data_IF_034581506079
#
_entry.id   IF_034581506079
#
_cell.length_a   1.000
_cell.length_b   1.000
_cell.length_c   1.000
_cell.angle_alpha   90.00
_cell.angle_beta   90.00
_cell.angle_gamma   90.00
#
_symmetry.space_group_name_H-M   'P 1'
#
loop_
_entity.id
_entity.type
_entity.pdbx_description
1 polymer ?
#
# COMPACT_ATOMS: atom_id res chain seq x y z
N UNK A 1 3.89 22.34 26.02
CA UNK A 1 3.20 22.68 24.89
C UNK A 1 1.69 22.63 25.21
N UNK A 2 0.59 23.44 24.61
CA UNK A 2 -0.46 23.06 25.03
C UNK A 2 -1.38 22.49 23.91
N UNK A 3 -2.28 21.28 24.91
CA UNK A 3 -3.09 20.92 23.87
C UNK A 3 -3.82 21.62 22.92
N UNK A 4 -4.57 21.54 21.76
CA UNK A 4 -5.35 21.84 20.28
C UNK A 4 -6.15 20.51 20.33
N UNK A 5 -7.52 21.20 20.25
CA UNK A 5 -8.40 20.43 19.01
C UNK A 5 -9.16 21.14 18.30
N UNK A 6 -9.65 20.81 16.79
CA UNK A 6 -10.45 20.94 15.64
C UNK A 6 -11.28 20.37 15.33
N UNK A 7 -12.29 20.75 14.23
CA UNK A 7 -13.22 19.84 14.00
C UNK A 7 -12.64 19.70 12.15
N UNK A 8 -12.72 18.85 11.96
CA UNK A 8 -12.15 18.44 10.56
C UNK A 8 -13.21 19.21 9.48
N UNK A 9 -12.53 20.02 8.57
CA UNK A 9 -13.29 20.72 7.66
C UNK A 9 -12.51 21.87 6.50
N UNK A 10 -13.21 22.12 5.69
CA UNK A 10 -11.95 22.43 4.16
C UNK A 10 -11.02 23.64 5.13
N UNK A 11 -11.26 24.69 5.97
CA UNK A 11 -10.29 25.52 6.45
C UNK A 11 -9.27 24.89 7.55
N UNK A 12 -9.55 23.51 7.95
CA UNK A 12 -8.82 22.32 8.77
C UNK A 12 -8.26 21.41 8.21
N UNK A 13 -8.41 21.08 6.73
CA UNK A 13 -7.77 20.00 5.76
C UNK A 13 -6.39 19.57 6.05
N UNK A 14 -5.70 20.68 6.28
CA UNK A 14 -4.45 20.68 6.24
C UNK A 14 -3.82 19.95 7.61
N UNK A 15 -4.31 20.72 8.96
CA UNK A 15 -4.19 20.04 9.95
C UNK A 15 -4.73 18.59 10.25
N UNK A 16 -5.99 18.16 9.17
CA UNK A 16 -6.75 16.83 9.86
C UNK A 16 -5.23 15.80 9.03
N UNK A 17 -5.08 16.26 7.95
CA UNK A 17 -3.96 15.73 7.76
C UNK A 17 -2.65 15.44 8.14
N UNK A 18 -2.08 16.17 8.73
CA UNK A 18 -1.05 16.14 9.63
C UNK A 18 -1.39 15.45 10.86
N UNK A 19 -2.42 15.60 11.53
CA UNK A 19 -2.83 14.68 12.16
C UNK A 19 -2.83 13.27 12.02
N UNK A 20 -3.72 12.70 10.69
CA UNK A 20 -3.62 11.52 10.40
C UNK A 20 -2.07 10.78 10.15
N UNK A 21 -1.00 11.89 9.28
CA UNK A 21 0.13 11.69 9.77
C UNK A 21 1.11 11.21 10.59
N UNK A 22 0.64 11.27 11.95
CA UNK A 22 0.88 11.00 13.28
C UNK A 22 0.89 9.22 13.84
N UNK A 23 -0.04 9.16 13.04
CA UNK A 23 0.28 7.56 12.84
C UNK A 23 1.68 7.01 11.84
N UNK A 24 1.95 6.24 12.53
CA UNK A 24 3.37 6.00 11.75
C UNK A 24 2.96 4.54 10.76
N UNK A 25 3.66 4.80 9.80
CA UNK A 25 2.84 3.31 8.74
C UNK A 25 3.68 2.68 8.12
N UNK A 26 3.72 1.24 8.18
CA UNK A 26 5.00 0.65 6.78
C UNK A 26 4.25 1.39 5.54
N UNK A 27 5.33 1.48 4.33
CA UNK A 27 5.26 1.45 3.30
C UNK A 27 4.90 0.25 2.30
N UNK A 28 3.59 0.47 1.60
CA UNK A 28 3.80 -0.30 0.44
C UNK A 28 3.12 -0.66 -0.76
N UNK A 29 3.77 -1.10 -1.66
CA UNK A 29 3.27 -1.26 -3.23
C UNK A 29 2.05 -2.13 -3.22
N UNK A 30 1.11 -1.72 -4.17
CA UNK A 30 0.34 -2.94 -4.71
C UNK A 30 0.34 -3.14 -6.08
N UNK A 31 0.40 -4.47 -6.80
CA UNK A 31 0.53 -4.52 -7.83
C UNK A 31 -0.66 -5.46 -8.32
N UNK A 32 -0.54 -4.83 -9.75
CA UNK A 32 -1.89 -5.70 -10.74
C UNK A 32 -1.80 -6.15 -12.13
N UNK A 33 -2.44 -7.16 -12.37
CA UNK A 33 -1.96 -7.25 -14.00
C UNK A 33 -3.25 -5.91 -14.60
N UNK A 34 -3.18 -5.78 -15.84
CA UNK A 34 -4.17 -5.53 -16.71
C UNK A 34 -4.15 -5.94 -18.26
N UNK A 35 -4.99 -5.31 -18.95
CA UNK A 35 -5.12 -5.73 -20.26
C UNK A 35 -3.75 -4.81 -21.19
N UNK A 36 -3.61 -3.92 -20.71
CA UNK A 36 -2.38 -2.82 -21.06
C UNK A 36 -1.37 -3.80 -20.09
N UNK A 37 -1.00 -4.25 -19.56
CA UNK A 37 0.24 -4.16 -19.23
C UNK A 37 0.50 -4.27 -17.41
N UNK A 38 1.57 -4.38 -17.01
CA UNK A 38 1.50 -4.59 -14.94
C UNK A 38 1.28 -2.85 -14.99
N UNK A 39 0.48 -2.89 -13.44
CA UNK A 39 0.22 -2.08 -13.07
C UNK A 39 0.51 -1.78 -11.38
N UNK A 40 0.83 -0.89 -10.62
CA UNK A 40 1.17 -0.53 -9.51
C UNK A 40 0.73 1.05 -8.87
N UNK A 41 0.81 0.49 -7.39
CA UNK A 41 0.35 2.09 -6.69
C UNK A 41 1.05 1.75 -5.31
N UNK A 42 1.56 2.69 -5.30
CA UNK A 42 2.36 2.67 -3.58
C UNK A 42 1.21 3.41 -2.47
N UNK A 43 0.99 2.68 -1.43
CA UNK A 43 -0.06 3.22 -0.51
C UNK A 43 0.25 3.01 1.35
N UNK A 44 0.21 3.66 1.66
CA UNK A 44 0.09 3.33 3.66
C UNK A 44 -0.68 3.41 4.12
N UNK A 45 -2.12 2.74 3.69
CA UNK A 45 -3.56 2.87 4.10
C UNK A 45 -3.81 1.04 4.41
N UNK A 46 -2.24 0.42 4.30
CA UNK A 46 -2.51 -1.29 4.34
C UNK A 46 -3.18 -1.49 5.92
N UNK A 47 -3.89 -2.53 6.19
CA UNK A 47 -3.90 -3.45 7.32
C UNK A 47 -4.04 -4.74 7.29
N UNK A 48 -4.05 -5.36 8.39
CA UNK A 48 -4.23 -6.84 9.10
C UNK A 48 -5.40 -6.72 9.33
N UNK A 49 -6.21 -7.91 8.68
CA UNK A 49 -8.13 -7.52 8.99
C UNK A 49 -8.36 -9.15 9.89
N UNK A 50 -7.94 -10.43 9.31
CA UNK A 50 -8.19 -11.49 9.47
C UNK A 50 -7.40 -12.38 9.65
N UNK A 51 -7.38 -13.56 10.37
CA UNK A 51 -6.29 -14.62 10.42
C UNK A 51 -7.01 -15.99 10.08
N UNK A 52 -8.45 -16.07 9.91
CA UNK A 52 -9.42 -16.70 9.44
C UNK A 52 -10.67 -16.10 8.96
N UNK A 53 -11.09 -16.10 7.43
CA UNK A 53 -9.85 -16.98 6.76
C UNK A 53 -8.77 -15.44 6.45
N UNK A 54 -7.61 -15.88 6.23
CA UNK A 54 -6.82 -14.82 6.01
C UNK A 54 -6.97 -13.50 5.30
N UNK A 55 -7.45 -12.59 5.80
CA UNK A 55 -7.74 -11.32 5.90
C UNK A 55 -7.04 -10.29 5.58
N UNK A 56 -6.87 -9.11 4.72
CA UNK A 56 -5.83 -7.62 4.47
C UNK A 56 -7.13 -6.66 3.95
N UNK A 57 -7.09 -5.42 4.11
CA UNK A 57 -7.31 -4.28 4.00
C UNK A 57 -5.99 -3.49 3.07
N UNK A 58 -6.74 -2.54 2.20
CA UNK A 58 -6.06 -1.62 1.30
C UNK A 58 -7.01 -0.68 1.06
N UNK A 59 -7.03 0.83 0.83
CA UNK A 59 -7.34 2.03 0.40
C UNK A 59 -6.91 2.85 -0.61
N UNK A 60 -7.36 2.28 -2.06
CA UNK A 60 -6.86 3.36 -3.22
C UNK A 60 -7.74 5.01 -3.38
N UNK A 61 -7.22 5.50 -3.44
CA UNK A 61 -8.27 6.87 -3.45
C UNK A 61 -8.63 6.79 -4.96
N UNK A 62 -10.08 7.35 -5.50
CA UNK A 62 -10.91 7.37 -6.28
C UNK A 62 -10.49 8.68 -7.07
N UNK A 63 -9.37 9.70 -6.43
CA UNK A 63 -8.89 10.57 -7.50
C UNK A 63 -7.74 9.92 -8.30
N UNK A 64 -7.14 8.91 -8.29
CA UNK A 64 -6.42 8.17 -8.56
C UNK A 64 -6.59 7.49 -10.38
N UNK A 65 -5.90 8.18 -11.38
CA UNK A 65 -6.44 7.13 -12.59
C UNK A 65 -5.87 5.48 -13.06
N UNK A 66 -5.74 5.52 -11.38
CA UNK A 66 -5.16 3.29 -10.97
C UNK A 66 -6.31 2.89 -10.43
N UNK A 67 -7.26 3.74 -9.73
CA UNK A 67 -8.56 3.21 -9.10
C UNK A 67 -9.31 2.01 -9.48
N UNK A 68 -10.29 2.57 -11.17
CA UNK A 68 -10.86 1.62 -11.39
C UNK A 68 -10.22 -0.31 -11.84
N UNK A 69 -8.70 0.38 -12.16
CA UNK A 69 -8.23 -0.92 -12.44
C UNK A 69 -7.84 -2.22 -11.20
N UNK A 70 -7.49 -1.02 -10.18
CA UNK A 70 -7.05 -2.35 -9.02
C UNK A 70 -8.61 -2.22 -8.36
N UNK A 71 -9.60 -1.74 -8.15
CA UNK A 71 -10.87 -2.20 -7.98
C UNK A 71 -12.07 -3.49 -8.38
N UNK A 72 -11.62 -3.14 -9.73
CA UNK A 72 -11.82 -4.34 -10.56
C UNK A 72 -11.10 -5.76 -10.65
N UNK A 73 -9.87 -5.09 -10.44
CA UNK A 73 -8.72 -6.60 -10.28
C UNK A 73 -9.47 -7.83 -9.53
N UNK A 74 -9.43 -8.93 -10.28
CA UNK A 74 -9.67 -10.56 -9.32
C UNK A 74 -8.09 -10.40 -8.13
N UNK A 75 -7.40 -10.37 -9.03
CA UNK A 75 -6.01 -10.67 -8.42
C UNK A 75 -5.17 -9.72 -8.29
N UNK A 76 -4.28 -9.43 -7.14
CA UNK A 76 -3.72 -8.59 -6.85
C UNK A 76 -2.37 -8.76 -5.80
N UNK A 77 -1.14 -8.14 -5.61
CA UNK A 77 -0.53 -8.42 -5.40
C UNK A 77 0.47 -7.10 -3.68
N UNK A 78 0.32 -7.01 -2.65
CA UNK A 78 0.75 -6.18 -1.53
C UNK A 78 2.02 -6.61 -1.23
N UNK A 79 3.35 -5.39 -1.36
CA UNK A 79 4.33 -5.74 -1.17
C UNK A 79 4.45 -4.75 0.32
N UNK A 80 5.18 -5.31 1.25
CA UNK A 80 5.92 -4.62 2.08
C UNK A 80 7.20 -4.44 1.65
N UNK A 81 7.29 -3.10 1.85
CA UNK A 81 8.56 -2.42 1.33
C UNK A 81 10.13 -2.20 2.24
N UNK A 82 11.17 -2.44 1.66
CA UNK A 82 12.05 -2.27 2.53
C UNK A 82 12.59 -1.24 2.61
N UNK A 83 13.11 -1.21 3.87
CA UNK A 83 14.08 0.36 4.22
C UNK A 83 14.90 0.80 2.68
N UNK A 84 15.80 0.28 2.16
CA UNK A 84 16.55 0.06 0.87
C UNK A 84 15.45 0.64 -0.55
N UNK A 85 14.38 0.34 -0.16
CA UNK A 85 13.67 0.16 -1.42
C UNK A 85 12.67 1.45 -1.27
N UNK A 86 12.94 2.59 -0.55
CA UNK A 86 12.28 3.98 -0.56
C UNK A 86 12.48 4.37 -1.90
N UNK A 87 13.61 4.59 -3.02
CA UNK A 87 13.78 4.80 -4.75
C UNK A 87 12.38 4.10 -5.49
N UNK A 88 12.14 2.65 -4.97
CA UNK A 88 10.71 2.37 -5.69
C UNK A 88 9.53 2.33 -5.04
N UNK A 89 9.65 2.46 -3.84
CA UNK A 89 8.75 2.92 -3.26
C UNK A 89 8.06 4.40 -3.51
N UNK A 90 8.72 5.68 -3.81
CA UNK A 90 8.65 6.96 -4.93
C UNK A 90 8.26 6.48 -6.31
N UNK A 91 9.00 5.71 -6.86
CA UNK A 91 8.61 5.44 -8.01
C UNK A 91 7.13 5.20 -8.24
N UNK A 92 6.82 3.97 -7.84
CA UNK A 92 5.75 3.27 -8.06
C UNK A 92 4.30 4.58 -7.11
N UNK A 93 4.64 5.73 -6.64
CA UNK A 93 3.55 6.32 -6.33
C UNK A 93 3.58 7.73 -7.31
N UNK A 94 4.50 7.65 -8.18
CA UNK A 94 4.60 8.76 -9.67
C UNK A 94 3.90 7.65 -10.52
N UNK A 95 4.86 6.66 -11.16
CA UNK A 95 4.67 6.48 -12.46
C UNK A 95 4.66 4.59 -12.32
N UNK A 96 3.18 4.32 -12.14
CA UNK A 96 2.49 3.07 -11.54
C UNK A 96 2.61 1.97 -12.87
N UNK A 97 2.65 2.56 -14.15
CA UNK A 97 3.11 1.55 -15.33
C UNK A 97 4.19 1.30 -16.05
N UNK A 98 5.56 2.08 -15.11
CA UNK A 98 6.32 1.92 -15.51
C UNK A 98 7.22 1.17 -14.86
N UNK A 99 7.26 -0.16 -14.56
CA UNK A 99 8.24 -1.52 -13.99
C UNK A 99 9.60 -1.48 -14.36
N UNK A 100 10.60 -0.65 -14.90
CA UNK A 100 11.34 -0.54 -14.73
C UNK A 100 12.39 -0.16 -13.65
N UNK A 101 12.11 -0.26 -12.43
CA UNK A 101 12.59 0.44 -11.13
C UNK A 101 12.92 -0.69 -10.65
N UNK A 102 12.54 -1.98 -10.41
CA UNK A 102 12.83 -3.32 -9.92
C UNK A 102 12.63 -4.36 -10.48
N UNK A 103 13.03 -5.40 -10.17
CA UNK A 103 12.74 -6.88 -11.18
C UNK A 103 11.77 -7.20 -10.29
N UNK A 104 11.00 -7.98 -11.19
CA UNK A 104 9.96 -8.58 -11.17
C UNK A 104 9.19 -9.97 -11.71
N UNK A 105 8.88 -10.51 -11.47
CA UNK A 105 8.05 -11.80 -12.19
C UNK A 105 6.30 -11.86 -12.05
N UNK A 106 5.62 -12.46 -13.00
CA UNK A 106 4.17 -12.82 -12.25
C UNK A 106 4.38 -13.92 -11.20
N UNK A 107 3.34 -13.98 -10.23
CA UNK A 107 3.26 -15.04 -9.17
C UNK A 107 2.13 -15.88 -9.63
N UNK A 108 1.76 -17.04 -9.11
CA UNK A 108 0.70 -18.18 -9.48
C UNK A 108 -0.83 -17.25 -9.35
N UNK A 109 -0.93 -16.01 -9.40
CA UNK A 109 -2.26 -15.65 -9.46
C UNK A 109 -2.15 -14.58 -10.33
N UNK A 110 -1.07 -14.47 -11.30
CA UNK A 110 -0.44 -13.79 -12.78
C UNK A 110 -0.38 -12.04 -12.14
N UNK A 111 -0.29 -11.70 -11.12
CA UNK A 111 -0.13 -10.11 -10.47
C UNK A 111 1.39 -10.04 -10.24
N UNK A 112 1.97 -9.06 -10.86
CA UNK A 112 3.04 -8.43 -11.24
C UNK A 112 3.90 -8.57 -9.86
N UNK A 113 4.86 -9.84 -9.15
CA UNK A 113 5.47 -9.72 -8.02
C UNK A 113 7.09 -9.03 -8.09
N UNK A 114 6.87 -8.07 -6.87
CA UNK A 114 8.30 -7.51 -6.93
C UNK A 114 9.61 -7.88 -5.98
N UNK A 115 10.56 -8.03 -6.72
CA UNK A 115 11.79 -8.74 -6.07
C UNK A 115 12.03 -8.36 -4.42
N UNK A 116 12.44 -8.69 -3.79
CA UNK A 116 13.79 -8.67 -2.68
C UNK A 116 12.36 -7.59 -1.93
N UNK A 117 11.32 -7.39 -1.40
CA UNK A 117 10.78 -7.01 -0.25
C UNK A 117 10.52 -7.73 1.11
N UNK A 118 10.26 -7.07 1.90
CA UNK A 118 9.87 -7.74 3.05
C UNK A 118 9.30 -8.99 3.31
N UNK A 119 7.86 -8.44 2.72
CA UNK A 119 6.84 -9.20 2.64
C UNK A 119 5.98 -9.29 1.70
N UNK A 120 5.19 -10.43 0.64
CA UNK A 120 4.96 -10.04 -0.43
C UNK A 120 3.44 -10.73 0.15
N UNK A 121 2.27 -10.78 -0.03
CA UNK A 121 0.99 -10.87 0.07
C UNK A 121 0.33 -10.93 -1.38
N UNK A 122 0.23 -12.45 -1.84
CA UNK A 122 -0.55 -12.94 -3.06
C UNK A 122 -2.25 -12.82 -2.96
N UNK A 123 -3.02 -11.72 -2.98
CA UNK A 123 -4.18 -11.66 -2.76
C UNK A 123 -5.36 -11.77 -3.53
N UNK A 124 -6.35 -12.63 -3.69
CA UNK A 124 -7.96 -12.66 -4.59
C UNK A 124 -8.68 -11.84 -3.68
N UNK A 125 -9.29 -10.61 -4.90
CA UNK A 125 -10.22 -9.67 -4.15
C UNK A 125 -11.25 -10.50 -3.34
N UNK A 126 -11.78 -10.10 -2.14
CA UNK A 126 -12.62 -10.64 -1.33
C UNK A 126 -13.93 -9.68 -1.51
N UNK A 127 -13.40 -8.46 -1.02
CA UNK A 127 -14.60 -7.46 -1.14
C UNK A 127 -14.23 -6.27 -1.59
N UNK A 128 -14.86 -4.96 -2.07
CA UNK A 128 -14.77 -3.85 -2.54
C UNK A 128 -15.80 -2.81 -1.63
N UNK A 129 -15.67 -1.77 -1.28
CA UNK A 129 -16.42 -0.78 -0.35
C UNK A 129 -15.82 0.52 -0.31
N UNK A 130 -17.43 1.60 -1.17
CA UNK A 130 -17.18 2.56 -0.76
C UNK A 130 -16.49 3.33 0.76
N UNK A 131 -15.75 4.42 0.41
CA UNK A 131 -15.54 4.81 1.67
C UNK A 131 -14.94 6.62 1.62
N UNK A 132 -15.77 7.41 1.02
CA UNK A 132 -15.81 8.80 0.85
C UNK A 132 -14.98 8.51 -0.36
N UNK A 133 -13.79 9.63 0.10
CA UNK A 133 -13.18 9.55 -1.48
C UNK A 133 -11.48 8.44 -1.81
N UNK A 134 -11.98 7.19 -1.29
CA UNK A 134 -11.28 6.14 -1.09
C UNK A 134 -12.43 5.18 -1.14
N UNK A 135 -11.88 3.66 -1.66
CA UNK A 135 -12.61 2.68 -1.40
C UNK A 135 -11.65 1.37 -0.58
N UNK A 136 -12.33 0.77 0.14
CA UNK A 136 -11.71 -0.33 1.08
C UNK A 136 -11.72 -1.39 0.02
N UNK A 137 -10.27 -1.81 -0.24
CA UNK A 137 -10.17 -2.95 -1.03
C UNK A 137 -10.09 -3.75 0.11
N UNK A 138 -10.50 -5.55 0.08
CA UNK A 138 -10.21 -6.25 0.96
C UNK A 138 -9.60 -7.55 0.31
N UNK A 139 -8.64 -8.14 0.91
CA UNK A 139 -8.30 -9.30 -0.11
C UNK A 139 -8.06 -10.37 0.72
N UNK A 140 -8.31 -11.57 0.30
CA UNK A 140 -7.96 -13.25 0.89
C UNK A 140 -6.61 -13.24 0.64
N UNK A 141 -5.75 -13.86 1.51
CA UNK A 141 -4.24 -14.16 1.26
C UNK A 141 -4.05 -15.51 0.96
N UNK A 142 -3.69 -15.34 -0.45
CA UNK A 142 -3.65 -17.21 -1.07
C UNK A 142 -1.91 -17.72 -0.68
N UNK A 143 -1.55 -16.74 -0.96
CA UNK A 143 0.22 -17.08 -0.32
C UNK A 143 1.23 -16.15 0.03
N UNK A 144 1.88 -16.09 0.91
CA UNK A 144 2.74 -15.74 2.06
C UNK A 144 4.06 -15.32 1.43
N UNK A 145 5.09 -14.47 0.38
CA UNK A 145 6.54 -14.51 0.77
C UNK A 145 6.98 -13.58 1.90
N UNK A 146 8.26 -14.16 2.54
CA UNK A 146 9.17 -12.71 3.38
C UNK A 146 9.96 -12.89 3.47
N UNK A 147 10.95 -12.13 3.67
CA UNK A 147 12.57 -12.19 4.18
C UNK A 147 13.19 -11.16 5.16
N UNK A 148 13.92 -11.96 5.79
CA UNK A 148 14.37 -11.10 7.43
C UNK A 148 14.82 -9.32 6.59
N UNK A 149 14.99 -8.29 7.27
CA UNK A 149 15.44 -6.73 7.06
C UNK A 149 14.27 -5.96 7.55
N UNK A 150 14.65 -4.71 7.15
CA UNK A 150 14.33 -3.19 8.24
C UNK A 150 12.72 -3.02 6.98
N UNK A 151 12.03 -2.34 7.65
CA UNK A 151 10.60 -2.45 6.42
C UNK A 151 10.83 -0.59 6.84
N UNK A 152 10.50 0.13 5.16
CA UNK A 152 10.33 1.67 5.21
C UNK A 152 9.13 1.92 5.99
N UNK A 153 9.67 3.07 6.51
CA UNK A 153 8.28 3.79 8.07
C UNK A 153 8.09 5.00 6.61
N UNK A 154 7.23 5.11 7.19
CA UNK A 154 6.41 6.80 6.65
C UNK A 154 5.66 7.19 7.62
N UNK A 155 6.21 8.36 7.92
CA UNK A 155 5.18 9.29 9.36
C UNK A 155 5.41 11.18 9.27
N UNK A 156 4.61 11.46 9.23
CA UNK A 156 4.54 13.19 9.22
C UNK A 156 4.85 13.36 7.89
N UNK A 157 5.08 12.83 6.63
CA UNK A 157 5.79 13.37 5.24
C UNK A 157 7.12 13.01 5.12
N UNK A 158 7.76 12.55 5.98
CA UNK A 158 8.98 11.83 6.00
C UNK A 158 9.21 10.09 6.05
N UNK A 159 10.02 9.86 5.54
CA UNK A 159 10.35 8.41 5.10
C UNK A 159 11.91 8.07 6.11
N UNK A 160 11.79 7.05 7.08
CA UNK A 160 12.89 6.43 7.79
C UNK A 160 12.66 4.71 7.39
N UNK A 161 13.67 4.90 8.68
CA UNK A 161 13.38 3.38 9.55
C UNK A 161 12.80 3.27 10.77
N UNK A 162 12.73 1.59 11.12
CA UNK A 162 12.36 1.11 12.34
C UNK A 162 13.87 1.16 13.44
N UNK A 163 13.33 1.92 14.63
CA UNK A 163 14.29 1.79 15.30
C UNK A 163 14.46 0.98 16.30
N UNK A 164 15.12 -0.30 16.45
CA UNK A 164 14.85 -1.75 17.65
C UNK A 164 14.89 -1.34 18.84
N UNK A 165 14.28 -1.13 19.75
CA UNK A 165 15.37 -1.12 21.70
C UNK A 165 15.89 -2.49 21.20
N UNK A 166 16.89 -2.51 21.92
CA UNK A 166 17.90 -3.55 22.51
C UNK A 166 17.48 -4.14 23.80
#
# INVERSE_FOLDING_TARGET
>A
MAETSFIPGPDTARSYRDALGCFGTGVTVVTTQTPRGPLAITVNSFASVSLDPPLMLWCPAKASLRHDAFVAAENFAVHVMAEDQLSVAKHFAAKGEDFSATAWQPNELGAPALEGVIARFDCRRYAAHPAGDHTIVIGEVARVTTRPGKGLIFKRGQYGGFLEQS
#
